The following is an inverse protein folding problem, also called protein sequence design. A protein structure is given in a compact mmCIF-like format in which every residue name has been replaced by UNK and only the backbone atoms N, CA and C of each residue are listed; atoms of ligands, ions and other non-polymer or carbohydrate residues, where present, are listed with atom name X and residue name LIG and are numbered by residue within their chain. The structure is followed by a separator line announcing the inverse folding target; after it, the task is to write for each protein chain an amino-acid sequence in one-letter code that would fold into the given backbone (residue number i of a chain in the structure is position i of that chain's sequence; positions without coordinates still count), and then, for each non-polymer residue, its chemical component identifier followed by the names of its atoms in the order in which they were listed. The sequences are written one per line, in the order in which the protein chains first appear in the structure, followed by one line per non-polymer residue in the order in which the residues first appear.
data_IF_334452035523
#
_entry.id   IF_334452035523
#
_cell.length_a   1.000
_cell.length_b   1.000
_cell.length_c   1.000
_cell.angle_alpha   90.00
_cell.angle_beta   90.00
_cell.angle_gamma   90.00
#
_symmetry.space_group_name_H-M   'P 1'
#
loop_
_entity.id
_entity.type
_entity.pdbx_description
1 polymer ?
#
# COMPACT_ATOMS: atom_id res chain seq x y z
N UNK A 1 -10.05 -3.11 0.71
CA UNK A 1 -10.12 -2.41 1.58
C UNK A 1 -8.99 -1.41 2.59
N UNK A 2 -8.76 -2.47 3.61
CA UNK A 2 -8.08 -2.85 4.88
C UNK A 2 -6.61 -2.06 4.95
N UNK A 3 -5.91 -2.17 3.74
CA UNK A 3 -4.65 -0.91 3.82
C UNK A 3 -4.65 0.43 3.73
N UNK A 4 -5.92 0.57 2.53
CA UNK A 4 -5.92 2.18 2.29
C UNK A 4 -6.72 2.88 3.62
N UNK A 5 -7.38 2.21 4.87
CA UNK A 5 -7.66 2.43 5.39
C UNK A 5 -7.22 2.89 7.07
N UNK A 6 -5.81 1.81 7.11
CA UNK A 6 -4.23 1.65 8.13
C UNK A 6 -3.63 2.73 7.46
N UNK A 7 -3.42 2.98 5.91
CA UNK A 7 -2.85 4.29 5.58
C UNK A 7 -3.01 5.56 5.90
N UNK A 8 -4.83 5.57 5.43
CA UNK A 8 -5.51 6.96 6.02
C UNK A 8 -5.25 7.02 7.49
N UNK A 9 -5.31 6.31 8.69
CA UNK A 9 -5.65 6.49 9.68
C UNK A 9 -4.30 6.68 10.08
N UNK A 10 -3.28 6.55 10.00
CA UNK A 10 -1.82 7.01 10.83
C UNK A 10 -1.00 7.81 10.03
N UNK A 11 -1.38 8.33 8.47
CA UNK A 11 -1.38 9.50 7.98
C UNK A 11 -1.93 10.75 8.47
N UNK A 12 -3.30 10.66 9.10
CA UNK A 12 -4.20 11.71 9.64
C UNK A 12 -3.89 11.72 10.49
N UNK A 13 -3.08 10.99 11.69
CA UNK A 13 -2.04 11.31 13.10
C UNK A 13 -1.36 12.27 12.53
N UNK A 14 -0.67 12.49 11.51
CA UNK A 14 -0.02 13.37 11.01
C UNK A 14 -0.69 14.26 10.84
N UNK A 15 -1.94 14.70 10.81
CA UNK A 15 -2.62 16.18 9.91
C UNK A 15 -2.17 15.83 8.19
N UNK A 16 -1.78 15.24 7.88
CA UNK A 16 -1.67 14.75 6.03
C UNK A 16 -2.49 15.02 5.16
N UNK A 17 -4.31 14.69 6.05
CA UNK A 17 -5.59 15.07 5.37
C UNK A 17 -5.23 13.82 4.16
N UNK A 18 -5.44 12.48 3.96
CA UNK A 18 -5.14 11.70 3.52
C UNK A 18 -6.77 11.16 3.10
N UNK A 19 -7.39 11.59 1.61
CA UNK A 19 -8.21 11.08 1.03
C UNK A 19 -8.60 9.38 -0.01
N UNK A 20 -9.19 8.88 0.28
CA UNK A 20 -8.94 7.59 -0.10
C UNK A 20 -10.47 7.15 -1.74
N UNK A 21 -9.55 7.51 -2.70
CA UNK A 21 -10.03 6.98 -4.01
C UNK A 21 -10.26 5.92 -4.63
N UNK A 22 -11.03 5.40 -5.35
CA UNK A 22 -11.08 4.41 -6.25
C UNK A 22 -10.87 4.51 -7.73
N UNK A 23 -10.51 3.52 -8.12
CA UNK A 23 -10.50 3.52 -9.59
C UNK A 23 -10.06 2.34 -10.32
N UNK A 24 -10.84 2.36 -12.04
CA UNK A 24 -10.84 1.26 -12.35
C UNK A 24 -9.83 0.67 -12.48
N UNK A 25 -10.06 -0.49 -12.13
CA UNK A 25 -8.48 -2.07 -12.18
C UNK A 25 -8.44 -1.75 -13.95
N UNK A 26 -6.85 -2.28 -13.64
CA UNK A 26 -6.83 -2.06 -15.09
C UNK A 26 -6.08 -3.77 -15.63
N UNK A 27 -6.22 -4.71 -14.09
CA UNK A 27 -6.08 -5.62 -14.47
C UNK A 27 -7.55 -6.79 -14.00
N UNK A 28 -7.16 -8.02 -15.06
CA UNK A 28 -8.22 -9.17 -14.95
C UNK A 28 -7.81 -9.86 -13.56
N UNK A 29 -8.79 -9.25 -12.75
CA UNK A 29 -8.26 -10.29 -11.44
C UNK A 29 -9.41 -9.73 -10.39
N UNK A 30 -9.53 -11.05 -9.31
CA UNK A 30 -11.08 -10.42 -8.69
C UNK A 30 -10.91 -9.47 -7.72
N UNK A 31 -11.61 -8.28 -7.39
CA UNK A 31 -11.93 -7.63 -6.01
C UNK A 31 -11.71 -8.07 -5.01
N UNK A 32 -13.09 -9.39 -5.28
CA UNK A 32 -13.13 -10.00 -3.56
C UNK A 32 -13.06 -11.83 -4.10
N UNK A 33 -12.29 -11.91 -3.41
CA UNK A 33 -12.04 -13.42 -3.10
C UNK A 33 -11.77 -13.92 -1.85
N UNK A 34 -11.66 -15.08 -1.57
CA UNK A 34 -11.53 -15.83 -0.43
C UNK A 34 -9.88 -16.10 -0.21
N UNK A 35 -9.16 -15.53 1.07
CA UNK A 35 -7.57 -15.63 0.97
C UNK A 35 -7.38 -16.30 2.61
N UNK A 36 -6.87 -16.94 2.68
CA UNK A 36 -6.18 -17.83 3.71
C UNK A 36 -4.92 -18.62 3.16
N UNK A 37 -4.11 -17.64 2.83
CA UNK A 37 -2.59 -18.59 2.74
C UNK A 37 -2.65 -19.20 4.28
N UNK A 38 -1.43 -20.71 3.31
CA UNK A 38 -0.73 -20.87 4.65
C UNK A 38 0.94 -20.29 4.86
N UNK A 39 1.44 -20.29 6.15
CA UNK A 39 2.59 -19.26 6.51
C UNK A 39 3.38 -20.11 7.82
N UNK A 40 2.62 -21.13 8.12
CA UNK A 40 3.61 -21.83 9.10
C UNK A 40 4.64 -22.08 9.27
N UNK A 41 5.29 -22.66 8.15
CA UNK A 41 6.46 -23.05 7.78
C UNK A 41 7.46 -22.35 7.84
N UNK A 42 7.44 -20.87 7.41
CA UNK A 42 8.94 -19.56 8.19
C UNK A 42 8.71 -19.47 9.35
N UNK A 43 7.50 -19.29 10.32
CA UNK A 43 7.78 -19.43 11.84
C UNK A 43 8.67 -20.38 12.26
N UNK A 44 8.22 -21.70 12.00
CA UNK A 44 8.79 -22.96 12.30
C UNK A 44 9.92 -22.59 11.83
N UNK A 45 10.74 -22.17 11.51
CA UNK A 45 12.24 -22.16 11.08
C UNK A 45 12.92 -21.24 11.72
N UNK A 46 12.01 -20.28 12.96
CA UNK A 46 12.61 -19.36 13.85
C UNK A 46 11.97 -17.79 13.51
N UNK A 47 11.65 -17.71 11.93
CA UNK A 47 11.40 -16.49 11.35
C UNK A 47 10.44 -15.79 12.89
N UNK A 48 10.36 -14.38 13.01
CA UNK A 48 10.03 -13.65 13.93
C UNK A 48 9.50 -12.22 13.41
N UNK A 49 8.47 -12.21 13.26
CA UNK A 49 7.78 -10.38 12.67
C UNK A 49 8.46 -9.96 13.87
N UNK A 50 9.09 -8.37 13.42
CA UNK A 50 9.83 -7.55 14.15
C UNK A 50 8.90 -6.40 14.21
N UNK A 51 7.95 -6.22 13.87
CA UNK A 51 6.78 -5.02 13.85
C UNK A 51 5.99 -5.61 13.18
N UNK A 52 4.56 -4.55 13.57
CA UNK A 52 3.29 -4.72 12.77
C UNK A 52 2.99 -3.57 11.67
N UNK A 53 2.04 -3.71 11.28
CA UNK A 53 1.99 -3.39 9.92
C UNK A 53 1.67 -1.80 10.27
N UNK A 54 1.49 -1.44 11.54
CA UNK A 54 0.92 0.16 11.61
C UNK A 54 2.00 0.79 12.12
N UNK A 55 3.13 0.07 12.59
CA UNK A 55 4.28 0.83 12.91
C UNK A 55 5.27 0.99 11.67
N UNK A 56 4.98 0.00 10.96
CA UNK A 56 6.08 0.19 9.63
C UNK A 56 5.06 1.37 8.26
N UNK A 57 4.24 1.21 8.59
CA UNK A 57 3.43 2.60 8.13
C UNK A 57 3.68 3.90 8.38
N UNK A 58 3.75 4.23 9.78
CA UNK A 58 4.25 5.34 10.25
C UNK A 58 5.60 5.76 10.36
N UNK A 59 6.51 4.77 10.07
CA UNK A 59 8.18 5.22 9.74
C UNK A 59 8.44 5.09 7.92
N UNK A 60 7.76 4.64 7.41
CA UNK A 60 7.79 5.27 6.01
C UNK A 60 6.99 6.18 5.41
N UNK A 61 5.99 6.80 6.43
CA UNK A 61 4.95 8.12 5.74
C UNK A 61 6.60 8.92 6.49
N UNK A 62 6.89 8.38 7.39
CA UNK A 62 8.01 9.80 7.92
C UNK A 62 9.25 9.47 6.83
N UNK A 63 9.71 8.51 6.28
CA UNK A 63 10.96 8.56 5.52
C UNK A 63 10.70 9.32 4.53
N UNK A 64 9.47 8.88 3.59
CA UNK A 64 8.63 9.24 2.59
C UNK A 64 8.55 11.20 2.37
N UNK A 65 8.08 11.33 4.24
CA UNK A 65 7.85 13.05 3.57
C UNK A 65 9.28 14.07 4.08
N UNK A 66 10.67 13.29 3.95
CA UNK A 66 11.45 13.66 3.83
C UNK A 66 11.88 14.01 2.17
N UNK A 67 11.13 13.26 1.33
CA UNK A 67 11.51 13.20 0.37
C UNK A 67 10.23 13.83 -0.48
N UNK A 68 9.30 14.61 0.26
CA UNK A 68 7.70 15.34 -0.16
C UNK A 68 8.09 15.48 -1.51
N UNK A 69 9.32 16.75 -2.05
CA UNK A 69 9.34 17.76 -2.98
C UNK A 69 9.48 16.87 -4.22
N UNK A 70 10.56 15.74 -4.29
CA UNK A 70 11.20 15.09 -5.20
C UNK A 70 10.25 14.31 -5.61
N UNK A 71 8.99 13.55 -4.96
CA UNK A 71 7.64 12.39 -4.92
C UNK A 71 7.12 13.46 -5.80
N UNK A 72 6.80 14.74 -5.26
CA UNK A 72 5.88 15.63 -5.77
C UNK A 72 6.12 15.88 -7.49
N UNK A 73 7.29 16.07 -7.78
CA UNK A 73 8.17 16.45 -9.01
C UNK A 73 7.61 15.23 -10.03
N UNK A 74 7.40 14.26 -9.40
CA UNK A 74 7.28 13.22 -10.16
C UNK A 74 5.88 12.26 -10.05
N UNK A 75 4.68 13.29 -9.47
CA UNK A 75 3.19 12.43 -9.24
C UNK A 75 3.05 12.09 -10.21
N UNK A 76 3.09 12.60 -11.84
CA UNK A 76 2.85 11.95 -12.88
C UNK A 76 3.27 10.49 -12.79
N UNK A 77 3.93 9.90 -12.21
CA UNK A 77 4.04 8.57 -12.76
C UNK A 77 3.33 7.78 -11.99
N UNK A 78 2.82 8.20 -10.84
CA UNK A 78 2.10 7.28 -9.68
C UNK A 78 0.72 6.53 -10.50
N UNK A 79 -0.18 7.53 -11.30
CA UNK A 79 -0.97 7.08 -11.94
C UNK A 79 -0.73 6.84 -13.45
N UNK A 80 0.22 5.67 -13.65
CA UNK A 80 -0.02 5.09 -14.98
C UNK A 80 -0.96 3.95 -15.10
N UNK A 81 -1.57 4.31 -16.22
CA UNK A 81 -2.78 3.34 -16.73
C UNK A 81 -2.57 2.10 -17.68
N UNK A 82 -1.56 1.40 -17.43
CA UNK A 82 -1.31 0.06 -18.24
C UNK A 82 -2.28 -0.61 -18.38
N UNK A 83 -3.49 -0.92 -18.97
CA UNK A 83 -4.74 -1.58 -19.24
C UNK A 83 -3.71 -3.31 -19.37
N UNK A 84 -4.34 -4.18 -18.92
CA UNK A 84 -3.65 -5.67 -19.54
C UNK A 84 -4.41 -6.15 -20.63
N UNK A 85 -5.81 -5.74 -20.71
CA UNK A 85 -6.68 -6.01 -21.62
C UNK A 85 -6.02 -5.67 -22.75
N UNK A 86 -4.99 -4.64 -23.00
CA UNK A 86 -5.03 -3.68 -24.40
C UNK A 86 -3.42 -4.57 -24.98
N UNK A 87 -3.06 -5.94 -24.25
CA UNK A 87 -2.01 -6.55 -24.93
C UNK A 87 -2.20 -6.92 -26.33
N UNK A 88 -2.78 -6.79 -27.13
CA UNK A 88 -3.10 -7.89 -28.63
C UNK A 88 -2.75 -6.63 -29.64
#
# INVERSE_FOLDING_TARGET
MDIAKKVQRNANEKELNVEIKSKENPRPESEKHYCNADHDKLKKLGFKRTREIDDEIKIRIEDLLHYKDRIGERKDVIMKNIKWQKSR
#
